data_IF_119883080925
#
_entry.id   IF_119883080925
#
_cell.length_a   1.000
_cell.length_b   1.000
_cell.length_c   1.000
_cell.angle_alpha   90.00
_cell.angle_beta   90.00
_cell.angle_gamma   90.00
#
_symmetry.space_group_name_H-M   'P 1'
#
loop_
_entity.id
_entity.type
_entity.pdbx_description
1 polymer ?
#
# COMPACT_ATOMS: atom_id res chain seq x y z
N UNK A 1 -3.64 -17.98 -20.88
CA UNK A 1 -3.63 -17.05 -20.41
C UNK A 1 -4.02 -16.54 -19.34
N UNK A 2 -3.22 -16.71 -18.11
CA UNK A 2 -3.60 -16.26 -16.35
C UNK A 2 -3.67 -14.86 -16.67
N UNK A 3 -5.22 -14.58 -16.21
CA UNK A 3 -5.80 -13.32 -15.46
C UNK A 3 -5.52 -13.00 -14.42
N UNK A 4 -5.17 -11.84 -13.84
CA UNK A 4 -4.86 -10.89 -12.39
C UNK A 4 -6.61 -10.26 -12.17
N UNK A 5 -7.02 -11.32 -11.06
CA UNK A 5 -8.56 -10.74 -10.69
C UNK A 5 -8.31 -9.73 -9.49
N UNK A 6 -9.04 -9.16 -9.20
CA UNK A 6 -9.62 -8.57 -7.59
C UNK A 6 -8.91 -9.62 -6.56
N UNK A 7 -8.79 -10.73 -6.22
CA UNK A 7 -8.34 -11.49 -5.82
C UNK A 7 -6.64 -11.31 -5.50
N UNK A 8 -6.38 -11.61 -6.49
CA UNK A 8 -4.90 -11.91 -7.05
C UNK A 8 -4.42 -10.12 -6.42
N UNK A 9 -4.80 -8.81 -6.90
CA UNK A 9 -4.45 -8.07 -6.18
C UNK A 9 -4.66 -7.41 -4.84
N UNK A 10 -5.81 -7.85 -4.16
CA UNK A 10 -5.53 -7.97 -2.73
C UNK A 10 -4.86 -8.68 -2.21
N UNK A 11 -4.28 -9.67 -2.54
CA UNK A 11 -3.20 -10.86 -2.14
C UNK A 11 -1.84 -9.82 -2.02
N UNK A 12 -1.08 -8.99 -3.55
CA UNK A 12 -0.43 -8.50 -3.66
C UNK A 12 -0.46 -7.13 -2.78
N UNK A 13 -1.79 -6.64 -2.35
CA UNK A 13 -1.46 -5.19 -1.71
C UNK A 13 -1.17 -5.71 -0.28
N UNK A 14 -1.88 -7.15 0.78
CA UNK A 14 -1.84 -7.59 1.70
C UNK A 14 -0.12 -7.86 2.01
N UNK A 15 0.47 -8.92 1.23
CA UNK A 15 1.92 -9.05 0.72
C UNK A 15 3.25 -7.72 0.99
N UNK A 16 2.46 -6.58 0.08
CA UNK A 16 3.19 -5.11 0.14
C UNK A 16 3.06 -5.05 1.53
N UNK A 17 1.96 -4.75 2.48
CA UNK A 17 1.96 -4.13 3.71
C UNK A 17 2.49 -4.92 4.73
N UNK A 18 2.64 -6.44 4.31
CA UNK A 18 3.31 -6.92 5.51
C UNK A 18 4.96 -6.59 5.32
N UNK A 19 5.72 -6.80 3.86
CA UNK A 19 7.14 -6.50 3.73
C UNK A 19 7.35 -4.80 4.06
N UNK A 20 6.72 -3.73 3.95
CA UNK A 20 7.00 -2.32 3.93
C UNK A 20 6.93 -2.80 6.09
N UNK A 21 6.15 -3.04 6.42
CA UNK A 21 6.30 -3.76 7.87
C UNK A 21 7.64 -3.78 8.66
N UNK A 22 7.84 -5.01 7.89
CA UNK A 22 8.96 -6.07 7.88
C UNK A 22 10.31 -5.41 7.93
N UNK A 23 10.32 -4.50 7.03
CA UNK A 23 11.62 -3.77 6.35
C UNK A 23 11.34 -2.05 6.95
N UNK A 24 10.71 -1.86 7.67
CA UNK A 24 10.30 -0.50 8.15
C UNK A 24 11.49 0.39 8.53
N UNK A 25 12.04 -0.07 9.80
CA UNK A 25 13.25 0.40 10.08
C UNK A 25 14.27 0.51 8.75
N UNK A 26 14.51 -0.77 8.31
CA UNK A 26 15.70 -0.52 7.01
C UNK A 26 15.42 0.67 6.01
N UNK A 27 13.80 1.00 5.32
CA UNK A 27 13.60 2.06 5.01
C UNK A 27 13.90 3.25 5.46
N UNK A 28 13.55 3.47 6.92
CA UNK A 28 14.02 4.51 7.37
C UNK A 28 15.51 4.78 7.54
N UNK A 29 16.08 3.68 7.58
CA UNK A 29 17.95 4.11 7.89
C UNK A 29 18.35 4.47 6.60
N UNK A 30 17.51 3.54 5.10
CA UNK A 30 18.01 3.96 4.01
C UNK A 30 17.77 5.94 3.27
N UNK A 31 16.88 5.85 3.99
CA UNK A 31 16.01 7.52 3.73
C UNK A 31 16.84 8.47 4.20
N UNK A 32 16.91 8.04 5.71
CA UNK A 32 17.95 8.81 6.27
C UNK A 32 19.44 9.26 5.85
N UNK A 33 20.06 8.61 5.15
CA UNK A 33 21.02 8.64 4.32
C UNK A 33 21.27 9.88 3.52
N UNK A 34 19.91 9.85 3.13
CA UNK A 34 20.14 11.57 1.90
C UNK A 34 18.67 12.11 1.85
N UNK A 35 17.64 11.96 3.29
CA UNK A 35 15.91 12.22 2.73
C UNK A 35 15.78 12.63 4.52
N UNK A 36 14.87 12.52 5.40
CA UNK A 36 14.03 12.75 6.71
C UNK A 36 14.50 11.50 7.22
N UNK A 37 14.43 10.45 7.15
CA UNK A 37 14.14 8.95 7.94
C UNK A 37 12.57 9.20 8.20
N UNK A 38 11.84 8.84 7.44
CA UNK A 38 10.30 8.88 7.91
C UNK A 38 9.74 7.78 6.46
N UNK A 39 10.43 7.72 5.67
CA UNK A 39 9.77 6.73 4.50
C UNK A 39 9.14 5.37 4.89
N UNK A 40 10.25 4.71 5.45
CA UNK A 40 9.89 3.42 6.48
C UNK A 40 8.15 3.80 6.71
N UNK A 41 7.90 4.64 7.83
CA UNK A 41 6.87 5.28 8.33
C UNK A 41 5.94 5.48 7.79
N UNK A 42 6.24 6.29 6.62
CA UNK A 42 4.95 6.64 5.46
C UNK A 42 4.66 5.52 4.90
N UNK A 43 5.46 4.77 4.31
CA UNK A 43 4.93 3.75 3.49
C UNK A 43 4.16 2.36 4.11
N UNK A 44 4.31 2.47 5.39
CA UNK A 44 3.81 1.48 6.61
C UNK A 44 2.36 2.44 6.62
N UNK A 45 2.18 3.39 7.19
CA UNK A 45 0.93 4.26 7.19
C UNK A 45 0.22 4.11 5.75
N UNK A 46 0.87 4.14 4.86
CA UNK A 46 -0.09 4.18 3.70
C UNK A 46 -0.38 2.85 2.79
N UNK A 47 0.35 1.73 3.09
CA UNK A 47 -0.47 0.39 2.77
C UNK A 47 -1.27 -0.14 4.28
N UNK A 48 -0.29 0.21 4.93
CA UNK A 48 -1.37 -0.23 6.10
C UNK A 48 -3.17 0.43 6.12
N UNK A 49 -3.10 1.50 5.54
CA UNK A 49 -4.72 1.99 5.08
C UNK A 49 -5.11 1.23 3.89
N UNK A 50 -4.32 1.05 2.52
CA UNK A 50 -4.48 0.31 1.84
C UNK A 50 -5.51 -1.24 2.47
N UNK A 51 -4.23 -2.05 2.68
CA UNK A 51 -4.98 -3.50 3.37
C UNK A 51 -6.40 -2.80 4.11
N UNK A 52 -6.43 -2.21 5.07
CA UNK A 52 -7.59 -1.96 6.07
C UNK A 52 -8.97 -1.43 5.11
N UNK A 53 -8.52 -0.69 3.88
CA UNK A 53 -9.40 -0.31 3.15
C UNK A 53 -10.31 -1.60 1.96
N UNK A 54 -9.07 -2.40 1.55
CA UNK A 54 -9.43 -3.70 0.75
C UNK A 54 -10.16 -4.62 1.64
N UNK A 55 -10.12 -4.83 2.95
CA UNK A 55 -10.23 -5.72 4.19
C UNK A 55 -12.17 -6.64 3.47
N UNK A 56 -12.99 -5.25 3.53
CA UNK A 56 -14.12 -5.28 3.87
C UNK A 56 -14.70 -5.45 2.45
N UNK A 57 -13.88 -5.49 1.19
CA UNK A 57 -14.62 -5.62 -0.70
C UNK A 57 -15.08 -7.10 -0.61
N UNK A 58 -16.21 -7.23 -0.96
CA UNK A 58 -16.68 -8.20 -1.31
C UNK A 58 -15.84 -8.76 -3.27
N UNK A 59 -14.72 -9.43 -2.61
CA UNK A 59 -13.82 -9.53 -4.18
C UNK A 59 -14.61 -10.45 -5.67
N UNK A 60 -15.37 -10.83 -5.66
CA UNK A 60 -16.01 -11.65 -6.50
C UNK A 60 -16.66 -10.83 -7.18
N UNK A 61 -17.25 -9.71 -6.63
CA UNK A 61 -18.52 -8.64 -7.25
C UNK A 61 -17.41 -7.25 -7.54
N UNK A 62 -16.49 -7.14 -7.14
CA UNK A 62 -15.31 -5.99 -7.33
C UNK A 62 -14.65 -6.49 -8.39
N UNK A 63 -14.87 -4.85 -9.19
CA UNK A 63 -13.59 -5.14 -10.83
C UNK A 63 -12.07 -4.42 -10.06
N UNK A 64 -11.41 -5.03 -10.71
CA UNK A 64 -9.68 -5.04 -10.66
C UNK A 64 -9.76 -3.56 -10.80
N UNK A 65 -10.34 -2.35 -11.52
CA UNK A 65 -10.17 -0.72 -11.15
C UNK A 65 -10.59 -0.24 -9.95
N UNK A 66 -12.00 -0.87 -9.90
CA UNK A 66 -12.46 -0.71 -8.61
C UNK A 66 -11.80 -0.67 -7.54
N UNK A 67 -11.30 -1.54 -7.32
CA UNK A 67 -9.77 -1.98 -6.23
C UNK A 67 -8.99 -0.85 -5.89
N UNK A 68 -7.86 -1.10 -7.04
CA UNK A 68 -6.87 -0.36 -7.69
C UNK A 68 -7.48 1.40 -7.34
N UNK A 69 -8.60 2.02 -7.30
CA UNK A 69 -9.04 2.90 -7.13
C UNK A 69 -9.31 3.29 -5.24
N UNK A 70 -9.84 2.16 -5.07
CA UNK A 70 -10.05 2.23 -3.49
C UNK A 70 -8.25 2.18 -3.03
N UNK A 71 -7.79 1.63 -3.40
CA UNK A 71 -5.92 1.16 -2.77
C UNK A 71 -5.89 2.82 -2.76
N UNK A 72 -5.33 3.50 -4.29
CA UNK A 72 -4.61 4.57 -4.24
C UNK A 72 -5.34 5.53 -4.00
N UNK A 73 -6.78 5.88 -3.24
CA UNK A 73 -7.47 6.76 -2.59
C UNK A 73 -7.15 6.88 -0.73
N UNK A 74 -7.15 5.48 -0.59
CA UNK A 74 -6.70 5.07 0.74
C UNK A 74 -5.19 5.62 0.78
N UNK A 75 -4.17 5.00 -0.16
CA UNK A 75 -2.59 5.79 0.30
C UNK A 75 -2.39 7.35 0.11
N UNK A 76 -2.83 7.68 -0.54
CA UNK A 76 -2.82 9.29 -0.97
C UNK A 76 -3.20 9.71 0.25
N UNK A 77 -4.76 9.27 0.65
CA UNK A 77 -5.43 10.11 2.19
C UNK A 77 -3.98 9.49 3.37
N UNK A 78 -3.85 8.58 3.41
CA UNK A 78 -2.58 8.12 4.70
C UNK A 78 -1.54 8.38 4.67
N UNK A 79 -0.93 8.61 3.41
CA UNK A 79 0.80 9.04 3.16
C UNK A 79 0.67 11.00 3.11
N UNK A 80 0.79 11.97 3.65
CA UNK A 80 0.93 13.20 4.32
C UNK A 80 2.47 13.95 2.96
N UNK A 81 2.99 13.05 3.37
CA UNK A 81 4.85 13.24 2.08
C UNK A 81 4.67 12.94 0.43
N UNK A 82 5.82 13.64 0.51
CA UNK A 82 5.39 14.03 -1.47
C UNK A 82 5.67 12.45 -1.72
N UNK A 83 5.60 11.16 -1.07
CA UNK A 83 5.44 9.87 -1.75
C UNK A 83 4.22 9.48 -2.09
N UNK A 84 2.98 10.46 -1.14
CA UNK A 84 1.47 9.78 -1.07
C UNK A 84 1.30 10.34 -2.97
N UNK A 85 1.35 11.44 -3.50
CA UNK A 85 0.88 12.02 -4.87
C UNK A 85 1.34 10.98 -5.90
N UNK A 86 2.43 10.47 -5.78
CA UNK A 86 3.65 9.61 -6.67
C UNK A 86 2.85 8.61 -7.19
#
# INVERSE_FOLDING_TARGET
>A
MTSIDAADLKRMFDAIAEAIEADKDRLCQLDGVIGDADHGIAMGLGFGAVRDALAPLELTATEPTALLNTAAKSFLNAVGASSGPL
#
